data_IF_128652033860
#
_entry.id   IF_128652033860
#
_cell.length_a   1.000
_cell.length_b   1.000
_cell.length_c   1.000
_cell.angle_alpha   90.00
_cell.angle_beta   90.00
_cell.angle_gamma   90.00
#
_symmetry.space_group_name_H-M   'P 1'
#
loop_
_entity.id
_entity.type
_entity.pdbx_description
1 polymer ?
#
# COMPACT_ATOMS: atom_id res chain seq x y z
N UNK A 1 12.39 -9.11 -3.11
CA UNK A 1 13.51 -9.28 -3.33
C UNK A 1 13.71 -10.80 -5.18
N UNK A 2 12.01 -10.78 -4.98
CA UNK A 2 11.93 -11.55 -6.25
C UNK A 2 11.13 -11.24 -7.38
N UNK A 3 10.52 -9.97 -7.03
CA UNK A 3 9.79 -8.82 -8.46
C UNK A 3 10.59 -9.08 -9.73
N UNK A 4 11.65 -8.92 -10.20
CA UNK A 4 12.21 -9.03 -11.19
C UNK A 4 12.44 -10.24 -11.65
N UNK A 5 11.99 -11.93 -10.75
CA UNK A 5 12.00 -12.94 -11.48
C UNK A 5 10.76 -13.57 -12.07
N UNK A 6 10.53 -13.43 -13.15
CA UNK A 6 9.56 -14.05 -14.16
C UNK A 6 9.04 -15.19 -13.19
N UNK A 7 10.13 -16.36 -12.69
CA UNK A 7 9.28 -17.27 -12.07
C UNK A 7 8.13 -17.43 -11.27
N UNK A 8 8.90 -16.26 -10.12
CA UNK A 8 7.86 -15.51 -9.42
C UNK A 8 6.81 -15.65 -9.44
N UNK A 9 6.55 -14.50 -10.60
CA UNK A 9 5.26 -14.20 -11.30
C UNK A 9 4.38 -15.29 -11.72
N UNK A 10 4.79 -16.41 -12.70
CA UNK A 10 4.51 -17.49 -12.85
C UNK A 10 3.49 -18.52 -11.67
N UNK A 11 4.32 -18.63 -10.87
CA UNK A 11 3.63 -19.32 -9.63
C UNK A 11 2.64 -18.46 -8.84
N UNK A 12 2.93 -17.08 -8.52
CA UNK A 12 2.07 -16.26 -8.11
C UNK A 12 0.61 -16.50 -9.49
N UNK A 13 0.47 -16.80 -10.19
CA UNK A 13 -0.43 -16.46 -11.61
C UNK A 13 -1.24 -17.79 -11.01
N UNK A 14 -0.40 -18.51 -10.91
CA UNK A 14 -0.83 -20.62 -10.83
C UNK A 14 -1.87 -20.63 -9.72
N UNK A 15 -1.02 -19.85 -8.23
CA UNK A 15 -1.27 -19.99 -7.09
C UNK A 15 -2.84 -19.24 -6.91
N UNK A 16 -2.91 -17.92 -7.55
CA UNK A 16 -4.15 -17.10 -7.57
C UNK A 16 -5.50 -18.06 -8.55
N UNK A 17 -5.10 -17.99 -9.76
CA UNK A 17 -5.94 -18.74 -11.06
C UNK A 17 -6.70 -17.79 -11.03
N UNK A 18 -8.13 -17.79 -11.31
CA UNK A 18 -9.04 -16.63 -11.39
C UNK A 18 -9.61 -16.42 -10.28
N UNK A 19 -8.92 -16.74 -9.24
CA UNK A 19 -9.79 -15.68 -7.81
C UNK A 19 -9.11 -14.11 -8.27
N UNK A 20 -10.11 -13.23 -6.95
CA UNK A 20 -9.96 -11.96 -7.08
C UNK A 20 -8.89 -11.82 -6.59
N UNK A 21 -7.85 -11.02 -7.33
CA UNK A 21 -6.59 -11.41 -6.60
C UNK A 21 -5.78 -9.61 -6.33
N UNK A 22 -4.84 -8.94 -6.18
CA UNK A 22 -4.60 -7.74 -6.50
C UNK A 22 -3.07 -8.22 -7.53
N UNK A 23 -2.52 -9.25 -7.47
CA UNK A 23 -2.04 -9.79 -8.76
C UNK A 23 -2.39 -9.38 -10.03
N UNK A 24 -3.83 -9.46 -10.00
CA UNK A 24 -4.47 -9.14 -11.82
C UNK A 24 -4.48 -7.48 -11.85
N UNK A 25 -4.21 -6.68 -10.58
CA UNK A 25 -4.08 -5.27 -10.64
C UNK A 25 -2.98 -4.42 -10.68
N UNK A 26 -1.72 -5.37 -10.81
CA UNK A 26 -0.46 -4.80 -11.29
C UNK A 26 0.70 -5.61 -12.18
N UNK A 27 1.26 -4.98 -12.86
CA UNK A 27 1.67 -5.09 -14.25
C UNK A 27 3.47 -5.61 -13.93
N UNK A 28 3.59 -6.82 -13.73
CA UNK A 28 4.58 -7.50 -13.68
C UNK A 28 6.31 -6.13 -14.30
N UNK A 29 7.20 -6.49 -13.80
CA UNK A 29 8.31 -5.84 -13.91
C UNK A 29 9.28 -5.96 -15.82
N UNK A 30 8.81 -7.35 -15.49
CA UNK A 30 9.12 -8.10 -16.84
C UNK A 30 7.59 -7.73 -17.97
N UNK A 31 6.97 -7.13 -17.55
CA UNK A 31 6.07 -6.53 -18.78
C UNK A 31 6.22 -5.21 -19.13
N UNK A 32 7.04 -4.31 -18.62
CA UNK A 32 7.04 -3.12 -18.44
C UNK A 32 7.96 -2.48 -20.11
N UNK A 33 8.83 -3.75 -20.12
CA UNK A 33 9.38 -3.32 -21.64
C UNK A 33 9.37 -4.52 -22.67
N UNK A 34 8.22 -4.82 -22.61
CA UNK A 34 7.62 -5.95 -23.55
C UNK A 34 6.19 -5.26 -24.54
N UNK A 35 6.57 -6.31 -25.77
CA UNK A 35 5.79 -5.65 -27.11
C UNK A 35 4.49 -5.64 -26.69
N UNK A 36 3.85 -5.84 -25.69
CA UNK A 36 2.37 -6.48 -25.19
C UNK A 36 1.90 -5.19 -24.52
N UNK A 37 3.16 -4.46 -23.56
CA UNK A 37 2.85 -3.77 -22.53
C UNK A 37 1.30 -2.72 -22.72
N UNK A 38 0.77 -1.98 -23.88
CA UNK A 38 -0.19 -0.96 -23.83
C UNK A 38 -1.14 -2.24 -23.73
N UNK A 39 -1.67 -3.08 -24.25
CA UNK A 39 -2.48 -4.10 -23.93
C UNK A 39 -2.62 -4.53 -22.69
N UNK A 40 -1.32 -4.99 -21.95
CA UNK A 40 -1.42 -5.27 -20.85
C UNK A 40 -1.91 -4.35 -19.10
N UNK A 41 -1.54 -3.13 -19.63
CA UNK A 41 -2.19 -2.22 -19.11
C UNK A 41 -3.61 -1.48 -19.71
N UNK A 42 -4.09 -2.34 -20.68
CA UNK A 42 -5.70 -1.59 -20.46
C UNK A 42 -6.10 -2.69 -19.79
N UNK A 43 -5.75 -4.78 -19.74
CA UNK A 43 -5.70 -5.21 -19.31
C UNK A 43 -5.78 -5.01 -17.64
N UNK A 44 -5.14 -4.93 -17.06
CA UNK A 44 -5.11 -4.32 -15.99
C UNK A 44 -5.94 -2.94 -15.33
N UNK A 45 -6.17 -2.18 -16.06
CA UNK A 45 -7.03 -1.08 -16.18
C UNK A 45 -9.01 -1.39 -15.72
N UNK A 46 -9.31 -2.15 -16.80
CA UNK A 46 -10.24 -2.76 -16.95
C UNK A 46 -10.62 -4.10 -15.95
N UNK A 47 -9.79 -4.48 -15.37
CA UNK A 47 -9.81 -6.12 -14.20
C UNK A 47 -10.00 -5.01 -12.86
N UNK A 48 -9.30 -3.46 -12.88
CA UNK A 48 -9.19 -2.52 -11.73
C UNK A 48 -11.01 -2.68 -12.03
N UNK A 49 -11.77 -1.79 -12.98
CA UNK A 49 -12.60 -1.57 -13.07
C UNK A 49 -13.72 -2.44 -12.92
N UNK A 50 -13.34 -3.81 -13.64
CA UNK A 50 -14.21 -4.58 -13.00
C UNK A 50 -14.16 -5.29 -11.60
N UNK A 51 -13.62 -5.22 -10.70
CA UNK A 51 -13.91 -5.33 -9.58
C UNK A 51 -14.37 -4.35 -8.69
N UNK A 52 -14.50 -3.30 -9.13
CA UNK A 52 -14.90 -2.01 -8.51
C UNK A 52 -16.20 -2.04 -8.70
N UNK A 53 -17.08 -2.50 -10.04
CA UNK A 53 -18.35 -3.14 -10.44
C UNK A 53 -19.03 -4.26 -9.73
N UNK A 54 -17.74 -5.18 -9.73
CA UNK A 54 -18.56 -6.93 -9.22
C UNK A 54 -18.07 -6.47 -7.89
N UNK A 55 -18.34 -5.77 -6.85
CA UNK A 55 -18.29 -5.45 -5.97
C UNK A 55 -17.11 -5.98 -4.57
N UNK A 56 -16.03 -6.28 -5.51
CA UNK A 56 -14.74 -7.04 -5.06
C UNK A 56 -14.12 -6.28 -3.77
N UNK A 57 -14.02 -4.75 -4.04
CA UNK A 57 -13.60 -3.61 -3.02
C UNK A 57 -15.15 -3.23 -2.28
N UNK A 58 -14.66 -2.92 -1.26
CA UNK A 58 -15.45 -1.97 0.18
C UNK A 58 -14.52 -0.75 0.16
N UNK A 59 -15.18 -0.07 0.29
CA UNK A 59 -14.87 1.29 0.01
C UNK A 59 -15.41 1.91 1.41
N UNK A 60 -14.49 2.52 2.40
CA UNK A 60 -13.87 2.65 3.29
C UNK A 60 -14.31 4.32 3.37
N UNK A 61 -15.08 5.11 3.16
CA UNK A 61 -14.60 7.08 3.78
C UNK A 61 -14.14 7.33 4.76
N UNK A 62 -13.15 7.89 4.70
CA UNK A 62 -12.31 9.09 5.79
C UNK A 62 -11.62 7.40 6.49
N UNK A 63 -10.70 6.54 6.27
CA UNK A 63 -10.61 5.95 6.87
C UNK A 63 -8.76 5.83 7.02
N UNK A 64 -8.66 5.48 8.55
CA UNK A 64 -7.29 5.05 8.45
C UNK A 64 -7.26 3.33 9.06
N UNK A 65 -6.83 2.89 8.75
CA UNK A 65 -5.74 1.25 9.00
C UNK A 65 -5.19 1.15 9.60
N UNK A 66 -5.06 0.46 11.27
CA UNK A 66 -3.80 0.54 11.94
C UNK A 66 -3.43 -1.15 11.72
N UNK A 67 -2.24 -1.50 10.99
CA UNK A 67 -1.81 -2.80 10.51
C UNK A 67 -0.91 -3.26 11.09
N UNK A 68 -0.58 -4.57 11.88
CA UNK A 68 0.06 -5.45 11.93
C UNK A 68 0.85 -6.19 10.86
N UNK A 69 2.42 -6.23 10.35
CA UNK A 69 2.79 -7.47 9.71
C UNK A 69 3.83 -8.15 10.81
N UNK A 70 3.55 -9.56 11.35
CA UNK A 70 4.59 -10.62 11.80
C UNK A 70 5.21 -11.07 10.77
N UNK A 71 6.60 -10.76 10.55
CA UNK A 71 7.90 -11.57 10.14
C UNK A 71 7.80 -13.16 10.32
N UNK A 72 8.29 -13.37 9.20
CA UNK A 72 8.57 -15.14 9.60
C UNK A 72 9.48 -15.15 10.51
N UNK A 73 10.18 -14.21 11.05
CA UNK A 73 11.34 -13.93 12.65
C UNK A 73 10.79 -13.71 13.36
N UNK A 74 9.12 -13.63 13.77
CA UNK A 74 8.82 -12.90 14.80
C UNK A 74 8.35 -11.46 15.25
N UNK A 75 9.27 -10.80 14.48
CA UNK A 75 8.93 -9.66 14.54
C UNK A 75 8.18 -8.91 13.88
N UNK A 76 7.30 -7.74 14.81
CA UNK A 76 6.07 -7.50 14.32
C UNK A 76 6.68 -5.89 14.08
N UNK A 77 6.07 -5.88 12.67
CA UNK A 77 6.08 -4.20 12.60
C UNK A 77 4.79 -3.80 12.40
N UNK A 78 4.95 -2.13 12.25
CA UNK A 78 3.44 -1.57 12.64
C UNK A 78 3.06 -0.59 12.00
N UNK A 79 1.85 0.10 11.41
CA UNK A 79 1.48 0.97 10.82
C UNK A 79 0.31 1.67 10.69
N UNK A 80 0.34 2.49 9.73
CA UNK A 80 -1.29 2.87 9.75
C UNK A 80 -1.14 3.15 7.85
N UNK A 81 -1.94 2.48 7.53
CA UNK A 81 -2.66 2.95 6.01
C UNK A 81 -3.74 4.22 5.97
N UNK A 82 -3.65 5.18 5.29
CA UNK A 82 -4.09 6.21 4.57
C UNK A 82 -3.96 6.67 3.46
N UNK A 83 -4.69 7.66 3.52
CA UNK A 83 -4.43 8.41 2.10
C UNK A 83 -3.38 9.94 2.81
N UNK A 84 -2.44 10.44 1.85
CA UNK A 84 -1.36 11.67 2.34
C UNK A 84 -1.96 12.86 1.28
N UNK A 85 -2.23 13.66 1.80
CA UNK A 85 -2.39 15.03 1.06
C UNK A 85 -1.04 15.60 0.60
N UNK A 86 -0.67 15.36 -1.33
CA UNK A 86 0.26 15.37 -2.04
C UNK A 86 0.82 17.08 -2.15
N UNK A 87 -0.55 17.88 -1.78
CA UNK A 87 -0.01 19.27 -1.48
C UNK A 87 0.78 19.64 0.11
N UNK A 88 0.82 18.82 0.53
CA UNK A 88 2.11 18.92 1.80
C UNK A 88 3.52 17.99 1.58
N UNK A 89 3.81 17.24 0.11
CA UNK A 89 4.80 16.90 -0.56
C UNK A 89 6.08 18.11 -1.15
N UNK A 90 7.29 17.78 -1.24
CA UNK A 90 7.69 18.36 -1.75
C UNK A 90 8.85 17.42 -2.04
N UNK A 91 9.22 17.37 -3.52
CA UNK A 91 10.71 16.57 -3.69
C UNK A 91 12.16 17.23 -3.75
N UNK A 92 11.67 18.55 -3.88
CA UNK A 92 13.07 19.61 -3.77
C UNK A 92 14.26 19.24 -2.64
N UNK A 93 15.53 19.15 -3.03
CA UNK A 93 16.30 19.39 -1.66
C UNK A 93 16.51 20.47 -0.89
N UNK A 94 16.08 20.38 0.41
CA UNK A 94 15.81 21.43 1.19
C UNK A 94 14.72 22.20 1.43
N UNK A 95 13.30 21.94 0.87
CA UNK A 95 12.35 22.33 0.81
C UNK A 95 11.61 22.28 2.12
N UNK A 96 10.59 23.26 2.34
CA UNK A 96 10.39 23.15 3.96
C UNK A 96 8.99 22.99 4.23
N UNK A 97 9.00 21.55 3.67
CA UNK A 97 7.44 20.50 3.49
C UNK A 97 7.31 19.46 4.50
N UNK A 98 6.20 19.78 4.95
CA UNK A 98 5.81 18.77 6.12
C UNK A 98 6.46 17.28 5.53
N UNK A 99 6.48 16.55 4.14
CA UNK A 99 6.77 15.72 3.76
C UNK A 99 7.74 15.71 2.77
N UNK A 100 9.09 15.07 2.97
CA UNK A 100 9.94 14.90 2.57
C UNK A 100 10.38 13.75 1.91
N UNK A 101 10.90 13.98 0.68
CA UNK A 101 11.52 12.67 -0.42
C UNK A 101 12.34 12.05 0.99
N UNK A 102 12.47 10.80 0.94
CA UNK A 102 13.75 9.92 1.42
C UNK A 102 14.88 9.26 0.51
N UNK A 103 14.30 9.51 -0.86
CA UNK A 103 15.16 9.09 -2.00
C UNK A 103 15.13 9.46 -3.30
N UNK A 104 16.26 9.75 -4.20
CA UNK A 104 15.69 10.05 -5.73
C UNK A 104 14.73 8.92 -6.65
N UNK A 105 14.40 9.36 -6.91
CA UNK A 105 13.42 8.43 -8.31
C UNK A 105 14.45 8.14 -9.53
N UNK A 106 14.63 6.76 -10.11
CA UNK A 106 15.22 6.69 -11.41
C UNK A 106 14.46 7.49 -12.75
N UNK A 107 14.54 8.35 -12.87
CA UNK A 107 13.89 8.96 -13.89
C UNK A 107 13.51 7.92 -15.12
N UNK A 108 14.44 6.72 -15.49
CA UNK A 108 13.69 6.54 -16.73
C UNK A 108 12.57 5.17 -16.77
N UNK A 109 12.17 4.80 -15.02
CA UNK A 109 11.47 4.51 -14.19
C UNK A 109 10.17 5.11 -14.16
N UNK A 110 10.00 6.22 -14.29
CA UNK A 110 9.02 7.15 -14.35
C UNK A 110 7.91 6.60 -15.36
N UNK A 111 8.25 7.35 -16.84
CA UNK A 111 6.93 6.93 -17.97
C UNK A 111 6.17 5.60 -17.98
N UNK A 112 6.76 4.36 -17.68
CA UNK A 112 6.16 2.89 -17.31
C UNK A 112 5.22 3.27 -16.79
N UNK A 113 5.55 3.40 -15.39
CA UNK A 113 4.80 3.91 -13.89
C UNK A 113 3.70 5.01 -14.19
N UNK A 114 3.91 5.65 -14.77
CA UNK A 114 2.73 6.92 -15.65
C UNK A 114 1.76 6.58 -15.96
N UNK A 115 2.23 5.83 -17.01
CA UNK A 115 1.43 5.09 -18.17
C UNK A 115 0.29 3.92 -17.07
N UNK A 116 0.99 2.94 -16.81
CA UNK A 116 0.01 2.03 -15.95
C UNK A 116 -1.35 2.97 -15.42
N UNK A 117 -0.51 4.32 -14.47
CA UNK A 117 -1.55 4.94 -13.54
C UNK A 117 -2.23 5.48 -14.30
N UNK A 118 -2.18 5.91 -15.72
CA UNK A 118 -2.86 7.32 -16.19
C UNK A 118 -4.54 7.11 -16.19
N UNK A 119 -4.50 6.10 -16.44
CA UNK A 119 -5.89 5.59 -16.68
C UNK A 119 -6.82 4.68 -15.59
N UNK A 120 -5.73 4.43 -14.47
CA UNK A 120 -6.31 3.28 -13.53
C UNK A 120 -7.42 4.22 -12.37
N UNK A 121 -8.27 3.43 -12.66
CA UNK A 121 -9.22 4.04 -11.28
C UNK A 121 -8.84 3.53 -9.93
N UNK A 122 -8.18 2.90 -9.25
CA UNK A 122 -7.93 2.77 -8.41
C UNK A 122 -5.58 2.81 -7.93
N UNK A 123 -4.97 3.01 -6.91
CA UNK A 123 -4.25 3.36 -6.96
C UNK A 123 -3.80 1.77 -5.45
N UNK A 124 -3.01 1.39 -5.94
CA UNK A 124 -2.38 0.42 -4.98
C UNK A 124 -1.37 0.08 -5.01
N UNK A 125 -0.39 0.37 -5.17
CA UNK A 125 1.23 0.76 -4.60
C UNK A 125 0.97 1.75 -3.31
N UNK A 126 1.26 1.25 -2.22
CA UNK A 126 1.98 2.20 -1.43
C UNK A 126 3.11 2.51 -1.08
N UNK A 127 2.74 4.15 -0.74
CA UNK A 127 3.75 4.89 -0.70
C UNK A 127 4.44 4.42 1.15
N UNK A 128 5.93 4.19 1.71
CA UNK A 128 5.90 3.92 2.63
C UNK A 128 6.60 5.36 3.30
N UNK A 129 5.64 5.74 4.10
CA UNK A 129 6.43 7.09 4.99
C UNK A 129 7.00 6.99 6.27
N UNK A 130 7.83 6.91 7.13
CA UNK A 130 8.59 7.06 8.19
C UNK A 130 8.07 8.60 8.73
N UNK A 131 7.67 8.44 10.04
CA UNK A 131 7.57 9.62 11.09
C UNK A 131 8.73 9.26 12.10
N UNK A 132 9.03 11.11 12.08
CA UNK A 132 10.29 10.66 13.38
C UNK A 132 9.41 10.90 14.84
N UNK A 133 9.00 9.66 15.56
CA UNK A 133 8.30 9.84 16.65
C UNK A 133 9.26 9.44 17.78
N UNK A 134 10.51 9.75 18.17
CA UNK A 134 11.05 8.89 19.50
C UNK A 134 10.34 8.42 20.76
N UNK A 135 8.99 9.28 20.65
CA UNK A 135 8.49 9.52 22.04
C UNK A 135 7.56 7.94 21.58
N UNK A 136 7.07 7.22 20.21
CA UNK A 136 6.42 6.35 19.84
C UNK A 136 4.66 6.92 20.56
N UNK A 137 4.30 8.50 20.00
CA UNK A 137 2.83 8.51 20.50
C UNK A 137 2.12 8.51 19.19
N UNK A 138 2.36 8.23 17.95
CA UNK A 138 1.47 8.05 17.15
C UNK A 138 0.83 6.61 16.97
N UNK A 139 1.86 5.49 16.83
CA UNK A 139 1.63 3.85 16.16
C UNK A 139 1.31 3.05 17.33
N UNK A 140 2.42 2.71 18.52
CA UNK A 140 2.37 2.34 19.95
C UNK A 140 0.93 2.00 20.48
N UNK A 141 0.58 3.23 21.04
CA UNK A 141 -0.54 3.44 21.12
C UNK A 141 -2.44 2.71 20.64
N UNK A 142 -2.27 2.29 19.63
CA UNK A 142 -3.08 1.83 18.99
C UNK A 142 -2.90 0.19 19.17
N UNK A 143 -2.01 -0.17 19.70
CA UNK A 143 -1.50 -1.72 19.62
C UNK A 143 -2.53 -2.29 20.87
N UNK A 144 -2.59 -1.27 21.96
CA UNK A 144 -3.57 -1.91 23.01
C UNK A 144 -4.92 -1.74 22.73
N UNK A 145 -5.51 -0.70 21.82
CA UNK A 145 -6.82 -0.99 21.51
C UNK A 145 -7.43 -1.85 20.37
N UNK A 146 -6.19 -2.48 19.80
CA UNK A 146 -6.71 -3.70 18.63
C UNK A 146 -7.61 -4.09 18.45
N UNK A 147 -7.92 -5.05 20.14
CA UNK A 147 -8.90 -6.04 20.31
C UNK A 147 -10.11 -5.35 20.55
N UNK A 148 -10.27 -3.59 20.35
CA UNK A 148 -11.92 -3.29 20.25
C UNK A 148 -12.17 -2.60 18.86
N UNK A 149 -10.93 -2.87 18.14
CA UNK A 149 -11.39 -2.15 16.79
C UNK A 149 -11.87 -3.21 16.10
N UNK A 150 -12.47 -2.62 14.84
CA UNK A 150 -12.88 -3.05 13.43
C UNK A 150 -11.59 -4.00 12.78
N UNK A 151 -11.77 -5.70 12.48
CA UNK A 151 -10.83 -6.47 11.90
C UNK A 151 -11.31 -5.99 10.70
N UNK A 152 -10.52 -5.80 9.36
CA UNK A 152 -10.62 -5.64 8.34
C UNK A 152 -9.97 -6.72 7.29
N UNK A 153 -8.71 -7.42 8.08
CA UNK A 153 -8.18 -8.47 7.11
C UNK A 153 -7.56 -9.35 7.91
N UNK A 154 -7.15 -10.36 8.36
CA UNK A 154 -6.38 -11.10 8.99
C UNK A 154 -5.79 -12.56 8.34
N UNK A 155 -4.74 -12.69 7.54
CA UNK A 155 -4.41 -13.93 6.53
C UNK A 155 -2.94 -14.19 6.48
N UNK A 156 -2.38 -15.59 6.37
CA UNK A 156 -1.08 -15.58 6.47
C UNK A 156 -0.62 -14.92 4.66
N UNK A 157 0.41 -14.87 4.79
CA UNK A 157 1.55 -14.10 3.61
C UNK A 157 1.60 -15.14 2.93
N UNK A 158 1.94 -15.50 1.31
CA UNK A 158 2.60 -16.12 0.37
C UNK A 158 3.78 -16.66 0.61
N UNK A 159 3.63 -18.38 0.89
CA UNK A 159 5.56 -18.74 1.09
C UNK A 159 5.97 -18.94 2.35
N UNK A 160 4.68 -18.73 3.58
CA UNK A 160 5.05 -18.06 5.04
C UNK A 160 6.15 -16.97 5.14
N UNK A 161 5.51 -16.38 4.38
CA UNK A 161 6.56 -15.35 4.51
C UNK A 161 6.04 -13.81 5.61
N UNK A 162 4.90 -14.52 6.54
CA UNK A 162 4.32 -13.74 8.15
C UNK A 162 3.06 -13.28 7.64
N UNK A 163 2.69 -12.76 8.60
CA UNK A 163 1.06 -12.93 8.86
C UNK A 163 0.44 -10.99 8.82
N UNK A 164 -0.44 -10.92 8.01
CA UNK A 164 -0.55 -9.54 7.96
C UNK A 164 -2.32 -9.15 8.74
N UNK A 165 -2.10 -8.30 9.52
CA UNK A 165 -3.13 -8.17 10.28
C UNK A 165 -3.72 -6.43 10.15
N UNK A 166 -5.14 -6.53 9.99
CA UNK A 166 -5.38 -4.77 10.05
C UNK A 166 -6.73 -4.49 10.38
N UNK A 167 -6.71 -3.25 10.74
CA UNK A 167 -8.14 -2.74 11.52
C UNK A 167 -8.48 -1.38 11.42
N UNK A 168 -9.54 -1.27 11.23
CA UNK A 168 -10.52 0.23 10.96
C UNK A 168 -10.03 0.96 12.37
N UNK A 169 -9.70 2.32 12.02
CA UNK A 169 -9.49 3.11 13.01
C UNK A 169 -11.00 3.45 13.55
N UNK A 170 -12.04 3.66 14.71
CA UNK A 170 -12.95 4.93 14.47
C UNK A 170 -12.19 6.15 15.14
N UNK A 171 -13.78 7.47 14.89
CA UNK A 171 -12.77 8.31 14.62
C UNK A 171 -12.79 9.12 16.43
N UNK A 172 -12.56 8.29 17.29
CA UNK A 172 -11.88 9.20 18.24
C UNK A 172 -10.40 8.46 18.76
N UNK A 173 -10.14 7.45 17.63
CA UNK A 173 -8.31 7.08 17.42
C UNK A 173 -7.92 7.93 16.40
N UNK A 174 -8.83 7.89 15.18
CA UNK A 174 -8.18 8.73 14.31
C UNK A 174 -7.81 10.29 14.78
N UNK A 175 -9.33 10.96 15.60
CA UNK A 175 -8.60 12.15 16.29
C UNK A 175 -7.08 12.01 17.01
N UNK A 176 -6.59 11.13 17.58
CA UNK A 176 -6.10 10.92 18.84
C UNK A 176 -4.67 10.58 17.99
N UNK A 177 -4.73 9.56 16.95
CA UNK A 177 -3.36 10.29 15.94
C UNK A 177 -3.24 11.11 14.83
N UNK A 178 -4.41 11.95 14.74
CA UNK A 178 -4.23 13.46 13.86
C UNK A 178 -3.46 14.47 15.22
N UNK A 179 -4.03 13.89 16.52
CA UNK A 179 -3.37 14.69 17.48
C UNK A 179 -1.77 14.97 17.64
N UNK A 180 -1.64 13.59 17.55
CA UNK A 180 -0.24 13.02 17.82
C UNK A 180 0.67 13.48 16.75
N UNK A 181 0.44 13.31 15.75
CA UNK A 181 0.92 13.69 14.13
C UNK A 181 1.79 15.13 14.41
N UNK A 182 0.47 16.08 14.45
CA UNK A 182 0.53 17.57 14.82
C UNK A 182 1.79 17.67 15.95
N UNK A 183 1.48 17.24 17.03
CA UNK A 183 2.07 17.01 17.94
C UNK A 183 3.87 16.83 17.67
N UNK A 184 4.20 15.97 16.76
CA UNK A 184 5.32 15.78 15.71
C UNK A 184 6.08 17.02 14.69
N UNK A 185 5.58 18.11 14.31
CA UNK A 185 5.43 18.94 13.37
C UNK A 185 6.10 19.91 13.90
#
# INVERSE_FOLDING_TARGET
>A
QYTSQPENWQRGEFFVGNSPSALHLILPESSLDGPNVETDIMDVTNTMSRYLRDGIFRTCPSALVYVERTLASGKVRRGLVGMVDLEQYDYEPGADTLIRATEGTVLSRIPPRVAVRKNAPIELPHAMVLADDPGRTVIEPLTALRDRLEPVYDFELMEHSGHLRGWLLGEAEQGAVAAALRALS
#
